data_IF_473641680367
#
_entry.id   IF_473641680367
#
_cell.length_a   1.000
_cell.length_b   1.000
_cell.length_c   1.000
_cell.angle_alpha   90.00
_cell.angle_beta   90.00
_cell.angle_gamma   90.00
#
_symmetry.space_group_name_H-M   'P 1'
#
loop_
_entity.id
_entity.type
_entity.pdbx_description
1 polymer ?
#
# COMPACT_ATOMS: atom_id res chain seq x y z
N UNK A 1 -8.29 10.74 -7.82
CA UNK A 1 -7.98 10.08 -6.46
C UNK A 1 -7.36 9.08 -7.26
N UNK A 2 -6.41 8.49 -6.37
CA UNK A 2 -5.23 7.58 -6.72
C UNK A 2 -5.04 6.49 -5.15
N UNK A 3 -4.28 5.58 -5.47
CA UNK A 3 -4.00 4.63 -4.42
C UNK A 3 -2.20 4.85 -4.57
N UNK A 4 -1.54 5.37 -3.12
CA UNK A 4 -0.36 5.11 -3.02
C UNK A 4 0.03 3.82 -2.35
N UNK A 5 0.99 3.25 -2.52
CA UNK A 5 1.07 2.07 -1.85
C UNK A 5 3.21 1.81 -1.96
N UNK A 6 3.20 2.05 -0.45
CA UNK A 6 4.37 2.13 0.25
C UNK A 6 4.83 0.81 0.83
N UNK A 7 6.23 0.01 0.87
CA UNK A 7 6.45 -1.04 1.38
C UNK A 7 6.86 -0.57 2.54
N UNK A 8 6.47 -1.42 3.88
CA UNK A 8 6.59 -1.16 5.28
C UNK A 8 7.96 -0.80 5.36
N UNK A 9 9.43 -1.60 4.99
CA UNK A 9 10.53 -1.28 5.28
C UNK A 9 11.09 -0.15 4.48
N UNK A 10 10.02 0.63 3.87
CA UNK A 10 10.46 1.83 2.95
C UNK A 10 11.61 1.78 1.79
N UNK A 11 12.12 2.68 1.08
CA UNK A 11 13.58 2.47 0.83
C UNK A 11 14.68 2.56 1.36
N UNK A 12 15.57 1.09 1.01
CA UNK A 12 16.87 0.81 1.57
C UNK A 12 17.90 2.13 1.17
N UNK A 13 19.22 2.19 1.13
CA UNK A 13 20.03 3.10 0.87
C UNK A 13 20.28 2.62 -0.72
N UNK A 14 20.72 1.65 -1.07
CA UNK A 14 20.82 1.85 -2.20
C UNK A 14 19.55 1.82 -3.33
N UNK A 15 18.18 1.29 -3.06
CA UNK A 15 17.32 2.55 -3.66
C UNK A 15 17.31 3.86 -3.67
N UNK A 16 17.49 4.45 -3.05
CA UNK A 16 18.13 5.91 -2.61
C UNK A 16 18.88 6.75 -3.37
N UNK A 17 20.20 5.89 -3.53
CA UNK A 17 20.83 6.29 -4.02
C UNK A 17 20.52 5.87 -5.81
N UNK A 18 20.37 5.23 -6.25
CA UNK A 18 19.85 4.33 -7.99
C UNK A 18 18.93 5.83 -8.12
N UNK A 19 18.01 5.98 -7.33
CA UNK A 19 16.44 7.16 -7.31
C UNK A 19 17.32 8.58 -8.10
N UNK A 20 18.23 8.70 -6.93
CA UNK A 20 18.91 9.80 -7.07
C UNK A 20 19.59 9.98 -7.92
N UNK A 21 20.71 9.34 -8.76
CA UNK A 21 21.31 9.26 -9.86
C UNK A 21 20.38 9.07 -11.00
N UNK A 22 18.81 8.34 -10.87
CA UNK A 22 17.97 8.57 -12.04
C UNK A 22 17.13 10.27 -12.07
N UNK A 23 17.07 10.73 -10.93
CA UNK A 23 16.89 12.02 -10.99
C UNK A 23 18.09 12.97 -11.91
N UNK A 24 19.22 12.24 -11.26
CA UNK A 24 20.41 13.63 -11.89
C UNK A 24 20.44 13.38 -13.54
N UNK A 25 19.71 11.80 -13.84
CA UNK A 25 19.96 11.83 -15.57
C UNK A 25 18.78 12.07 -15.75
N UNK A 26 17.43 12.40 -15.28
CA UNK A 26 16.47 13.44 -15.93
C UNK A 26 16.40 14.55 -16.04
N UNK A 27 17.44 15.50 -14.88
CA UNK A 27 17.60 16.73 -15.22
C UNK A 27 18.30 16.86 -16.57
N UNK A 28 19.57 16.13 -16.58
CA UNK A 28 20.15 16.05 -17.85
C UNK A 28 19.90 15.96 -19.03
N UNK A 29 18.91 15.02 -19.45
CA UNK A 29 17.88 14.80 -20.13
C UNK A 29 16.92 15.92 -20.61
N UNK A 30 16.52 16.78 -19.63
CA UNK A 30 15.74 17.97 -19.82
C UNK A 30 16.42 18.71 -20.25
N UNK A 31 18.08 18.85 -19.88
CA UNK A 31 18.47 20.63 -19.89
C UNK A 31 18.91 20.25 -21.60
N UNK A 32 19.15 18.77 -22.30
CA UNK A 32 19.32 18.17 -23.62
C UNK A 32 18.43 18.20 -24.75
N UNK A 33 17.23 17.68 -24.29
CA UNK A 33 15.71 18.07 -24.67
C UNK A 33 16.23 16.42 -24.98
N UNK A 34 16.40 15.03 -24.62
CA UNK A 34 16.69 14.17 -25.25
C UNK A 34 16.67 12.82 -24.35
N UNK A 35 16.31 11.80 -24.36
CA UNK A 35 16.56 10.66 -23.48
C UNK A 35 15.66 11.04 -22.78
N UNK A 36 14.51 11.97 -22.19
CA UNK A 36 13.85 12.04 -20.91
C UNK A 36 12.58 10.81 -20.77
N UNK A 37 12.03 9.96 -21.58
CA UNK A 37 11.41 9.00 -21.41
C UNK A 37 12.18 7.63 -20.95
N UNK A 38 13.26 7.60 -21.56
CA UNK A 38 14.28 6.52 -20.85
C UNK A 38 15.00 6.92 -19.19
N UNK A 39 14.80 8.06 -18.76
CA UNK A 39 15.24 8.46 -17.34
C UNK A 39 14.04 8.76 -16.90
N UNK A 40 13.10 8.95 -17.09
CA UNK A 40 11.73 8.36 -16.35
C UNK A 40 11.11 6.80 -16.34
N UNK A 41 12.08 6.12 -17.11
CA UNK A 41 11.87 4.71 -16.98
C UNK A 41 13.04 4.21 -15.98
N UNK A 42 13.75 4.55 -15.57
CA UNK A 42 15.05 4.03 -14.88
C UNK A 42 14.94 4.48 -13.21
N UNK A 43 13.76 5.89 -12.89
CA UNK A 43 13.48 5.99 -11.72
C UNK A 43 12.43 5.41 -11.50
N UNK A 44 11.69 5.09 -12.49
CA UNK A 44 10.66 3.78 -11.94
C UNK A 44 10.78 2.57 -11.69
N UNK A 45 12.15 2.01 -12.74
CA UNK A 45 12.65 0.92 -12.16
C UNK A 45 13.43 1.36 -11.18
N UNK A 46 14.40 1.98 -10.61
CA UNK A 46 14.99 2.16 -9.51
C UNK A 46 13.78 2.25 -8.04
N UNK A 47 12.70 2.52 -7.99
CA UNK A 47 11.91 2.62 -7.51
C UNK A 47 11.08 1.40 -7.25
N UNK A 48 11.47 0.92 -5.61
CA UNK A 48 11.35 -0.44 -5.72
C UNK A 48 10.31 -0.78 -3.61
N UNK A 49 9.84 0.72 -3.43
CA UNK A 49 9.20 1.31 -2.00
C UNK A 49 8.25 1.63 -1.98
N UNK A 50 7.70 1.94 -3.61
CA UNK A 50 6.52 2.90 -3.90
C UNK A 50 5.70 2.12 -5.30
N UNK A 51 4.75 2.68 -4.93
CA UNK A 51 3.46 1.85 -6.38
C UNK A 51 2.55 3.14 -6.21
N UNK A 52 2.29 3.14 -7.24
CA UNK A 52 1.33 4.02 -7.45
C UNK A 52 -0.29 3.88 -8.42
N UNK A 53 -1.25 3.09 -8.56
CA UNK A 53 -2.16 3.18 -9.34
C UNK A 53 -3.35 4.79 -9.52
N UNK A 54 -4.03 4.64 -10.26
CA UNK A 54 -4.97 5.34 -10.74
C UNK A 54 -6.35 4.68 -9.98
N UNK A 55 -7.78 5.03 -9.73
CA UNK A 55 -8.77 4.46 -8.91
C UNK A 55 -9.25 3.35 -10.05
N UNK A 56 -9.00 3.88 -11.44
CA UNK A 56 -9.55 2.70 -12.45
C UNK A 56 -8.75 2.13 -12.63
N UNK A 57 -7.20 1.80 -12.82
CA UNK A 57 -5.51 0.82 -12.82
C UNK A 57 -6.19 0.06 -11.17
N UNK A 58 -6.22 0.25 -10.73
CA UNK A 58 -6.99 -0.33 -9.16
C UNK A 58 -8.31 -1.36 -9.20
N UNK A 59 -8.91 -0.61 -9.91
CA UNK A 59 -10.44 -1.73 -10.32
C UNK A 59 -9.85 -2.90 -11.46
N UNK A 60 -9.02 -2.72 -12.30
CA UNK A 60 -8.61 -3.58 -13.18
C UNK A 60 -7.83 -4.40 -12.69
N UNK A 61 -6.45 -4.26 -11.54
CA UNK A 61 -5.73 -4.65 -11.16
C UNK A 61 -6.61 -5.60 -9.94
N UNK A 62 -7.34 -5.33 -9.67
CA UNK A 62 -8.28 -5.96 -8.55
C UNK A 62 -8.86 -7.14 -9.52
N UNK A 63 -9.20 -7.10 -10.22
CA UNK A 63 -10.24 -8.15 -11.30
C UNK A 63 -9.52 -9.21 -11.58
N UNK A 64 -7.58 -8.65 -12.29
CA UNK A 64 -7.36 -9.66 -13.11
C UNK A 64 -6.85 -10.63 -11.70
N UNK A 65 -6.46 -9.69 -10.51
CA UNK A 65 -5.62 -10.40 -9.15
C UNK A 65 -7.03 -11.35 -8.40
N UNK A 66 -8.21 -11.06 -8.84
CA UNK A 66 -9.32 -12.18 -8.59
C UNK A 66 -9.25 -13.23 -9.71
N UNK A 67 -9.38 -12.91 -10.74
CA UNK A 67 -8.90 -13.79 -11.66
C UNK A 67 -7.98 -15.03 -11.92
N UNK A 68 -6.71 -14.37 -10.91
CA UNK A 68 -5.86 -15.58 -10.89
C UNK A 68 -5.98 -16.18 -9.54
N UNK A 69 -6.83 -16.08 -8.43
CA UNK A 69 -6.95 -15.96 -7.24
C UNK A 69 -6.27 -15.52 -6.81
N UNK A 70 -5.54 -14.63 -6.52
CA UNK A 70 -4.37 -14.02 -5.16
C UNK A 70 -5.25 -12.86 -4.52
N UNK A 71 -6.42 -13.18 -4.95
CA UNK A 71 -7.63 -12.11 -3.40
C UNK A 71 -8.31 -13.07 -3.10
N UNK A 72 -8.70 -12.88 -1.54
CA UNK A 72 -9.50 -13.49 -0.67
C UNK A 72 -10.74 -11.97 -0.57
N UNK A 73 -11.67 -12.56 -0.34
CA UNK A 73 -13.01 -12.44 -0.29
C UNK A 73 -13.91 -12.15 1.64
N UNK A 74 -12.88 -11.88 2.60
CA UNK A 74 -12.91 -11.69 3.79
C UNK A 74 -14.16 -10.29 4.15
N UNK A 75 -14.91 -10.23 5.13
CA UNK A 75 -15.21 -9.09 5.97
C UNK A 75 -14.42 -8.48 6.36
N UNK A 76 -14.53 -7.17 6.10
CA UNK A 76 -13.65 -6.31 6.60
C UNK A 76 -13.85 -5.88 7.76
N UNK A 77 -12.79 -6.27 8.86
CA UNK A 77 -12.91 -6.08 10.63
C UNK A 77 -13.25 -4.56 11.17
N UNK A 78 -14.21 -4.37 12.24
CA UNK A 78 -14.95 -3.57 13.04
C UNK A 78 -13.79 -2.55 13.23
N UNK A 79 -13.88 -1.40 12.76
CA UNK A 79 -13.53 -0.07 13.26
C UNK A 79 -13.49 -0.17 14.74
N UNK A 80 -12.62 0.59 15.74
CA UNK A 80 -12.28 0.84 16.62
C UNK A 80 -14.26 2.05 17.23
N UNK A 81 -14.79 1.99 18.03
CA UNK A 81 -15.90 2.77 18.42
C UNK A 81 -14.94 4.29 18.64
N UNK A 82 -15.59 5.28 17.93
CA UNK A 82 -15.24 6.72 18.46
C UNK A 82 -16.27 7.78 19.27
N UNK A 83 -16.93 6.97 19.64
CA UNK A 83 -17.36 7.59 20.82
C UNK A 83 -16.66 7.97 22.00
N UNK A 84 -16.23 7.17 22.56
CA UNK A 84 -15.45 7.35 24.34
C UNK A 84 -14.55 8.69 23.04
N UNK A 85 -13.71 8.97 22.02
CA UNK A 85 -13.26 9.61 21.43
C UNK A 85 -13.47 11.49 21.58
N UNK A 86 -14.85 11.16 21.24
CA UNK A 86 -16.07 12.14 20.36
C UNK A 86 -16.02 12.64 22.39
N UNK A 87 -16.33 12.50 23.40
CA UNK A 87 -17.08 12.27 24.68
C UNK A 87 -15.65 13.63 25.10
N UNK A 88 -14.41 12.23 25.18
CA UNK A 88 -13.14 13.06 25.67
C UNK A 88 -12.65 13.97 24.98
N UNK A 89 -13.04 14.47 23.69
CA UNK A 89 -12.83 15.59 23.01
C UNK A 89 -13.54 16.75 23.29
N UNK A 90 -15.04 16.53 23.49
CA UNK A 90 -15.79 17.31 24.08
C UNK A 90 -15.80 18.00 25.39
N UNK A 91 -14.74 17.12 26.43
CA UNK A 91 -14.93 17.64 27.40
C UNK A 91 -13.07 18.35 27.57
N UNK A 92 -12.31 18.46 26.82
CA UNK A 92 -10.93 18.85 26.55
C UNK A 92 -11.66 20.42 26.24
N UNK A 93 -12.76 20.39 25.10
CA UNK A 93 -13.26 21.46 24.21
C UNK A 93 -13.67 22.45 25.91
N UNK A 94 -14.35 21.85 26.24
CA UNK A 94 -15.29 22.49 27.76
C UNK A 94 -14.06 22.83 29.01
N UNK A 95 -13.07 22.34 29.00
CA UNK A 95 -12.11 22.84 30.02
C UNK A 95 -10.61 22.48 29.55
N UNK A 96 -9.80 23.19 28.99
CA UNK A 96 -8.98 22.95 28.03
C UNK A 96 -7.56 23.20 28.89
N UNK A 97 -7.49 23.73 30.10
CA UNK A 97 -6.14 23.95 31.05
C UNK A 97 -6.60 23.43 32.33
N UNK A 98 -7.96 22.13 32.04
CA UNK A 98 -7.47 21.06 33.33
C UNK A 98 -6.79 20.06 32.76
N UNK A 99 -6.01 19.85 34.12
CA UNK A 99 -5.10 18.86 33.88
C UNK A 99 -5.25 17.52 33.67
N UNK A 100 -6.36 17.21 34.26
CA UNK A 100 -7.13 15.60 34.20
C UNK A 100 -7.88 15.62 33.25
N UNK A 101 -8.50 16.91 32.25
CA UNK A 101 -9.17 16.31 31.42
C UNK A 101 -8.01 15.70 30.28
N UNK A 102 -7.02 17.17 30.19
CA UNK A 102 -6.23 17.06 29.44
C UNK A 102 -5.61 15.34 29.08
N UNK A 103 -5.28 14.92 29.79
CA UNK A 103 -4.64 13.35 30.38
C UNK A 103 -5.35 12.76 30.23
N UNK A 104 -6.58 12.58 30.80
CA UNK A 104 -7.88 11.06 29.86
C UNK A 104 -8.00 11.76 28.54
N UNK A 105 -7.70 12.93 27.84
CA UNK A 105 -8.09 12.83 26.45
C UNK A 105 -6.89 12.28 25.58
N UNK A 106 -5.51 12.27 26.01
CA UNK A 106 -4.25 12.17 25.81
C UNK A 106 -4.55 10.39 25.68
N UNK A 107 -4.97 9.90 27.06
CA UNK A 107 -5.03 8.37 27.15
C UNK A 107 -5.92 7.50 26.51
N UNK A 108 -7.12 7.96 26.01
CA UNK A 108 -8.25 7.86 25.22
C UNK A 108 -7.82 7.82 23.66
N UNK A 109 -7.40 9.25 23.12
CA UNK A 109 -6.26 9.31 21.72
C UNK A 109 -5.48 8.08 21.60
N UNK A 110 -4.39 7.56 22.73
CA UNK A 110 -3.85 6.52 22.70
C UNK A 110 -3.99 5.71 22.53
N UNK A 111 -5.34 4.84 22.92
CA UNK A 111 -5.94 3.92 23.13
C UNK A 111 -6.67 3.62 21.79
N UNK A 112 -7.44 4.75 21.25
CA UNK A 112 -8.15 4.56 20.17
C UNK A 112 -7.08 4.32 18.60
N UNK A 113 -6.08 5.27 18.93
CA UNK A 113 -4.35 4.82 18.11
C UNK A 113 -4.23 3.34 18.01
N UNK A 114 -3.99 2.56 19.28
CA UNK A 114 -3.34 1.67 19.14
C UNK A 114 -4.48 0.28 18.53
N UNK A 115 -5.50 0.69 18.85
CA UNK A 115 -7.15 -0.03 18.57
C UNK A 115 -7.12 0.05 16.86
N UNK A 116 -7.20 1.42 16.31
CA UNK A 116 -7.37 1.65 14.96
C UNK A 116 -5.94 0.84 14.05
N UNK A 117 -4.47 0.96 14.85
CA UNK A 117 -3.32 0.37 14.37
C UNK A 117 -3.64 -1.13 14.15
N UNK A 118 -4.36 -1.57 15.29
CA UNK A 118 -4.07 -3.22 15.62
C UNK A 118 -5.62 -3.53 14.36
N UNK A 119 -6.27 -2.88 13.94
CA UNK A 119 -7.09 -2.96 12.85
C UNK A 119 -6.75 -3.14 11.45
N UNK A 120 -5.50 -2.33 11.82
CA UNK A 120 -4.79 -1.86 10.39
C UNK A 120 -3.83 -3.23 9.64
N UNK A 121 -3.10 -3.51 10.41
CA UNK A 121 -2.36 -4.46 10.43
C UNK A 121 -2.84 -6.32 10.80
N UNK A 122 -4.05 -6.47 11.05
CA UNK A 122 -4.47 -7.59 11.47
C UNK A 122 -4.56 -8.48 9.75
N UNK A 123 -3.57 -9.58 9.76
CA UNK A 123 -3.77 -10.53 8.68
C UNK A 123 -4.49 -11.89 9.31
N UNK A 124 -5.66 -11.83 8.88
CA UNK A 124 -6.58 -13.34 9.06
C UNK A 124 -6.02 -14.20 8.22
N UNK A 125 -5.00 -14.48 7.71
CA UNK A 125 -4.68 -15.45 7.32
C UNK A 125 -4.99 -15.83 6.02
N UNK A 126 -5.96 -15.70 5.41
CA UNK A 126 -6.42 -16.12 4.03
C UNK A 126 -5.03 -16.77 2.99
N UNK A 127 -5.73 -17.02 1.87
CA UNK A 127 -4.83 -17.96 1.27
C UNK A 127 -4.76 -16.53 0.02
N UNK A 128 -5.04 -15.64 0.28
CA UNK A 128 -3.96 -14.14 -0.82
C UNK A 128 -4.79 -13.14 0.10
N UNK A 129 -4.74 -12.00 -0.40
CA UNK A 129 -4.81 -10.68 -0.54
C UNK A 129 -6.11 -10.01 0.02
N UNK A 130 -6.16 -9.82 1.04
CA UNK A 130 -7.63 -9.62 1.73
C UNK A 130 -8.36 -8.34 0.53
N UNK A 131 -9.57 -8.76 -0.02
CA UNK A 131 -10.06 -8.01 -1.26
C UNK A 131 -10.15 -6.31 -0.78
N UNK A 132 -10.78 -6.28 0.64
CA UNK A 132 -11.38 -4.87 1.55
C UNK A 132 -9.87 -3.94 1.40
N UNK A 133 -8.40 -4.33 1.60
CA UNK A 133 -7.41 -3.98 1.95
C UNK A 133 -7.41 -3.06 0.74
N UNK A 134 -7.50 -3.67 -0.48
CA UNK A 134 -7.41 -2.86 -1.63
C UNK A 134 -8.64 -1.92 -2.25
N UNK A 135 -9.61 -1.78 -1.82
CA UNK A 135 -10.76 -1.17 -1.51
C UNK A 135 -10.43 0.49 -1.07
N UNK A 136 -9.66 0.71 -0.01
CA UNK A 136 -9.61 2.27 0.41
C UNK A 136 -8.59 2.24 0.97
N UNK A 137 -8.12 3.42 1.14
CA UNK A 137 -6.64 4.18 1.30
C UNK A 137 -6.64 4.70 3.21
N UNK A 138 -6.79 3.50 4.30
CA UNK A 138 -6.86 3.39 5.22
C UNK A 138 -5.97 2.76 5.65
N UNK A 139 -4.52 2.80 4.84
CA UNK A 139 -3.61 2.55 5.19
C UNK A 139 -3.16 0.97 6.29
N UNK A 140 -4.23 0.06 5.39
CA UNK A 140 -4.06 -1.11 5.64
C UNK A 140 -3.11 -1.78 5.33
N UNK A 141 -2.44 -2.66 6.34
CA UNK A 141 -0.92 -3.56 5.55
C UNK A 141 -2.23 -4.85 5.59
N UNK A 142 -0.91 -4.73 4.06
CA UNK A 142 -1.20 -6.03 3.32
C UNK A 142 0.32 -6.68 3.88
N UNK A 143 0.35 -7.93 4.34
CA UNK A 143 1.76 -8.48 5.06
C UNK A 143 2.20 -9.53 4.01
N UNK A 144 3.72 -9.69 4.26
CA UNK A 144 4.63 -10.88 3.78
C UNK A 144 3.70 -11.84 3.14
N UNK A 145 2.88 -12.55 4.57
CA UNK A 145 2.08 -13.73 3.89
C UNK A 145 1.56 -13.69 3.01
N UNK A 146 0.22 -12.65 2.79
CA UNK A 146 -0.57 -12.57 2.06
C UNK A 146 -0.39 -12.03 0.65
N UNK A 147 0.94 -11.51 0.37
CA UNK A 147 1.73 -10.96 -0.58
C UNK A 147 2.27 -12.55 -1.49
N UNK A 148 2.72 -13.62 -0.53
CA UNK A 148 3.46 -15.08 -0.67
C UNK A 148 2.58 -15.68 -1.08
N UNK A 149 0.80 -15.86 -0.18
CA UNK A 149 0.08 -16.61 -0.68
C UNK A 149 -0.34 -16.59 -2.44
N UNK A 150 -0.67 -14.96 -2.46
CA UNK A 150 -1.30 -14.45 -3.81
C UNK A 150 -0.58 -14.65 -4.72
N UNK A 151 1.11 -14.54 -4.73
CA UNK A 151 2.33 -14.36 -5.88
C UNK A 151 2.21 -16.04 -5.86
N UNK A 152 2.00 -17.19 -5.26
CA UNK A 152 1.98 -18.46 -5.39
C UNK A 152 0.57 -18.71 -5.95
N UNK A 153 -0.44 -18.41 -5.88
CA UNK A 153 -2.00 -18.63 -6.74
C UNK A 153 -1.56 -18.15 -8.32
N UNK A 154 -0.80 -16.82 -8.49
CA UNK A 154 -0.55 -16.36 -9.84
C UNK A 154 0.61 -17.29 -10.81
N UNK A 155 1.57 -17.66 -9.77
CA UNK A 155 2.55 -18.98 -10.40
C UNK A 155 2.38 -19.79 -10.84
N UNK A 156 0.98 -20.68 -10.10
CA UNK A 156 0.34 -21.96 -10.84
C UNK A 156 -0.59 -21.13 -12.17
N UNK A 157 -1.08 -20.32 -12.48
CA UNK A 157 -1.45 -20.39 -13.35
C UNK A 157 -1.39 -20.28 -15.22
N UNK A 158 -2.00 -20.63 -15.67
CA UNK A 158 -1.34 -21.38 -17.44
C UNK A 158 -0.44 -20.30 -17.89
N UNK A 159 0.45 -20.43 -18.46
CA UNK A 159 1.50 -19.33 -19.14
C UNK A 159 0.62 -18.38 -20.24
N UNK A 160 -0.51 -19.07 -20.84
CA UNK A 160 -1.45 -17.77 -21.83
C UNK A 160 -1.83 -17.17 -21.15
N UNK A 161 -2.31 -17.26 -19.76
CA UNK A 161 -3.31 -16.44 -19.15
C UNK A 161 -2.34 -15.18 -18.53
N UNK A 162 -1.01 -15.36 -18.01
CA UNK A 162 -0.04 -14.41 -17.96
C UNK A 162 0.17 -13.84 -18.98
N UNK A 163 0.39 -14.39 -19.72
CA UNK A 163 0.84 -13.19 -21.24
C UNK A 163 -0.37 -12.79 -21.36
N UNK A 164 -1.82 -12.87 -21.39
CA UNK A 164 -3.31 -12.04 -21.59
C UNK A 164 -2.85 -10.84 -20.88
N UNK A 165 -2.93 -11.16 -19.59
CA UNK A 165 -2.97 -10.12 -18.55
C UNK A 165 -1.86 -9.36 -18.82
N UNK A 166 -0.33 -9.45 -18.99
CA UNK A 166 0.40 -8.65 -19.37
C UNK A 166 0.45 -7.72 -20.70
N UNK A 167 -0.19 -8.49 -21.58
CA UNK A 167 -0.95 -7.58 -22.93
C UNK A 167 -1.99 -6.78 -22.44
N UNK A 168 -2.87 -7.12 -21.80
CA UNK A 168 -3.92 -6.29 -21.54
C UNK A 168 -4.17 -4.99 -20.58
N UNK A 169 -3.36 -5.25 -19.88
CA UNK A 169 -2.88 -4.13 -18.48
C UNK A 169 -1.38 -3.95 -18.61
N UNK A 170 -0.80 -3.09 -19.37
CA UNK A 170 0.27 -2.47 -18.93
C UNK A 170 1.26 -2.57 -18.11
N UNK A 171 0.57 -2.12 -17.28
CA UNK A 171 0.71 -2.09 -15.81
C UNK A 171 1.32 -3.60 -14.53
N UNK A 172 0.58 -4.32 -15.16
CA UNK A 172 0.72 -5.63 -14.50
C UNK A 172 2.09 -6.26 -14.27
N UNK A 173 3.07 -6.24 -15.05
CA UNK A 173 3.99 -6.87 -14.80
C UNK A 173 5.00 -5.87 -13.69
N UNK A 174 4.90 -4.90 -13.70
CA UNK A 174 5.65 -3.94 -12.97
C UNK A 174 4.54 -3.97 -11.86
N UNK A 175 3.13 -4.53 -11.26
CA UNK A 175 2.84 -4.57 -10.30
C UNK A 175 2.89 -6.02 -9.24
N UNK A 176 3.11 -6.70 -10.19
CA UNK A 176 3.60 -8.10 -9.79
C UNK A 176 4.94 -8.40 -9.45
N UNK A 177 5.69 -7.30 -10.10
CA UNK A 177 7.17 -6.80 -9.74
C UNK A 177 7.08 -6.14 -8.43
N UNK A 178 6.38 -5.05 -7.91
CA UNK A 178 6.10 -4.36 -6.53
C UNK A 178 5.86 -5.53 -5.71
N UNK A 179 5.06 -6.28 -5.93
CA UNK A 179 4.51 -7.68 -4.88
C UNK A 179 5.63 -8.12 -4.07
N UNK A 180 6.48 -8.26 -5.17
CA UNK A 180 7.47 -9.44 -5.46
C UNK A 180 8.44 -8.56 -4.05
N UNK A 181 8.55 -7.90 -4.23
CA UNK A 181 9.48 -6.25 -3.32
C UNK A 181 9.03 -6.10 -2.36
N UNK A 182 7.92 -6.00 -2.10
CA UNK A 182 7.23 -5.03 -1.26
C UNK A 182 7.25 -6.70 -0.09
N UNK A 183 7.11 -8.13 -0.54
CA UNK A 183 6.87 -9.23 0.24
C UNK A 183 8.34 -9.08 1.31
N UNK A 184 9.08 -8.76 0.40
CA UNK A 184 10.97 -8.89 0.72
C UNK A 184 11.04 -7.55 1.44
N UNK A 185 10.32 -6.87 1.91
CA UNK A 185 10.55 -5.63 2.72
C UNK A 185 8.86 -5.29 3.64
N UNK A 186 8.71 -6.18 4.30
CA UNK A 186 7.90 -6.23 5.43
C UNK A 186 6.37 -6.31 4.94
N UNK A 187 5.74 -6.21 3.81
CA UNK A 187 4.66 -5.61 3.28
C UNK A 187 4.33 -4.73 2.42
N UNK A 188 3.30 -3.74 2.25
CA UNK A 188 3.13 -2.58 1.77
C UNK A 188 1.64 -2.13 2.64
N UNK A 189 1.62 -0.67 2.97
CA UNK A 189 0.30 0.21 3.18
C UNK A 189 0.13 0.52 1.95
N UNK A 190 -1.84 0.64 2.04
CA UNK A 190 -2.55 1.38 0.92
C UNK A 190 -2.77 2.77 1.47
N UNK A 191 -2.23 3.93 1.21
CA UNK A 191 -2.70 5.22 1.21
C UNK A 191 -3.61 6.65 0.39
#
# INVERSE_FOLDING_TARGET
MGYDMYAEDGPDEAERLAVAEAHERLKQARATGTGVLEAYQRIDAATRSYYRFSVWDMGTARELMGAFGMLTFEDEPAWPEVAEYTEARAALEKAPDDEAVRKAAEAVRARLSAATEAVRVADPGGAGISHYKLCSNDAWLVSPREIEAALKAYACAASEDLEEAARDFAQWDSWVRFLTEAQARGGFRVC
#
